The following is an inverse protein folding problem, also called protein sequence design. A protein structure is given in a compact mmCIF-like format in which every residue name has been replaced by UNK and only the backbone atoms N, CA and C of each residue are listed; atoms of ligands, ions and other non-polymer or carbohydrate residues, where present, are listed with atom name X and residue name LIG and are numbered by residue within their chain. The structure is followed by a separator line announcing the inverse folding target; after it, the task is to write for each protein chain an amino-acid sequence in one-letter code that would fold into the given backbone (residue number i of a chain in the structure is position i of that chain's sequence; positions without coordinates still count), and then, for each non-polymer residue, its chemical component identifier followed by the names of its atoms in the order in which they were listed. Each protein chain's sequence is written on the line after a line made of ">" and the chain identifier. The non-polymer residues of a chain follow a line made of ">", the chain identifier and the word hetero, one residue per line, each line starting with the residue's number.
data_IF_293321376538
#
_entry.id   IF_293321376538
#
_cell.length_a   1.000
_cell.length_b   1.000
_cell.length_c   1.000
_cell.angle_alpha   90.00
_cell.angle_beta   90.00
_cell.angle_gamma   90.00
#
_symmetry.space_group_name_H-M   'P 1'
#
loop_
_entity.id
_entity.type
_entity.pdbx_description
1 polymer ?
#
# COMPACT_ATOMS: atom_id res chain seq x y z
N UNK A 1 4.46 27.28 -10.40
CA UNK A 1 3.76 28.01 -8.43
C UNK A 1 3.35 29.75 -8.65
N UNK A 2 2.35 30.44 -8.36
CA UNK A 2 1.53 31.59 -8.26
C UNK A 2 2.65 31.90 -6.94
N UNK A 3 2.58 33.36 -6.74
CA UNK A 3 2.99 34.37 -5.86
C UNK A 3 1.46 33.86 -4.47
N UNK A 4 0.57 33.64 -4.65
CA UNK A 4 -0.36 33.09 -3.73
C UNK A 4 -0.53 31.94 -3.47
N UNK A 5 0.42 31.25 -3.85
CA UNK A 5 0.91 29.62 -2.99
C UNK A 5 -0.11 28.91 -3.75
N UNK A 6 -0.48 29.12 -5.09
CA UNK A 6 -1.36 27.78 -5.80
C UNK A 6 -0.03 27.31 -6.73
N UNK A 7 -0.24 26.08 -7.11
CA UNK A 7 0.21 25.37 -7.99
C UNK A 7 0.01 25.60 -9.16
N UNK A 8 0.39 25.66 -10.29
CA UNK A 8 0.27 25.43 -11.48
C UNK A 8 0.85 24.83 -12.45
N UNK A 9 0.42 24.20 -13.57
CA UNK A 9 1.17 23.45 -14.47
C UNK A 9 0.38 24.08 -15.53
N UNK A 10 1.49 23.50 -16.94
CA UNK A 10 1.43 24.32 -17.98
C UNK A 10 0.68 26.16 -18.13
N UNK A 11 1.18 26.34 -17.09
CA UNK A 11 0.32 27.97 -16.76
C UNK A 11 -1.35 28.01 -16.65
N UNK A 12 -1.75 27.34 -16.06
CA UNK A 12 -3.07 26.89 -15.79
C UNK A 12 -2.76 26.59 -14.08
N UNK A 13 -3.52 26.70 -13.18
CA UNK A 13 -3.80 26.27 -12.12
C UNK A 13 -5.07 25.83 -11.62
N UNK A 14 -5.42 25.74 -11.88
CA UNK A 14 -7.09 24.78 -12.43
C UNK A 14 -6.63 23.43 -12.40
N UNK A 15 -7.16 22.44 -11.79
CA UNK A 15 -7.06 21.18 -11.62
C UNK A 15 -8.66 20.84 -11.32
N UNK A 16 -9.13 19.29 -11.88
CA UNK A 16 -10.57 18.85 -12.05
C UNK A 16 -10.52 17.79 -10.92
N UNK A 17 -11.18 17.78 -9.79
CA UNK A 17 -11.28 16.90 -8.71
C UNK A 17 -12.79 16.08 -8.98
N UNK A 18 -12.66 14.61 -9.86
CA UNK A 18 -13.56 13.83 -10.17
C UNK A 18 -13.74 13.05 -9.15
N UNK A 19 -14.93 12.25 -9.15
CA UNK A 19 -15.38 11.26 -8.08
C UNK A 19 -14.86 9.87 -8.84
N UNK A 20 -14.59 9.24 -8.17
CA UNK A 20 -14.05 7.68 -8.18
C UNK A 20 -14.98 6.57 -8.49
N UNK A 21 -15.95 7.12 -8.14
CA UNK A 21 -17.20 6.44 -8.13
C UNK A 21 -17.48 5.06 -7.15
N UNK A 22 -16.58 5.31 -5.87
CA UNK A 22 -15.80 4.39 -4.59
C UNK A 22 -16.12 5.33 -3.76
N UNK A 23 -16.99 5.02 -2.38
CA UNK A 23 -16.71 5.57 -0.59
C UNK A 23 -16.00 7.04 -0.82
N UNK A 24 -16.83 7.94 -2.11
CA UNK A 24 -16.88 9.71 -1.73
C UNK A 24 -15.41 9.65 -2.20
N UNK A 25 -14.52 9.22 -2.96
CA UNK A 25 -13.00 9.19 -2.84
C UNK A 25 -13.12 10.29 -3.85
N UNK A 26 -11.97 10.96 -4.50
CA UNK A 26 -11.93 12.20 -5.62
C UNK A 26 -10.56 11.68 -5.90
N UNK A 27 -10.10 11.65 -7.45
CA UNK A 27 -8.97 11.83 -8.37
C UNK A 27 -8.59 13.14 -8.44
N UNK A 28 -7.50 13.70 -8.84
CA UNK A 28 -7.64 14.91 -9.55
C UNK A 28 -6.67 14.80 -10.48
N UNK A 29 -7.12 15.58 -11.60
CA UNK A 29 -6.90 15.47 -12.98
C UNK A 29 -6.26 16.83 -13.45
N UNK A 30 -5.71 17.11 -14.78
CA UNK A 30 -5.41 18.67 -15.58
C UNK A 30 -6.86 18.56 -15.99
N UNK A 31 -7.72 18.01 -16.29
CA UNK A 31 -8.52 18.04 -17.40
C UNK A 31 -10.12 17.12 -16.70
N UNK A 32 -11.34 17.64 -17.04
CA UNK A 32 -12.09 16.66 -16.34
C UNK A 32 -12.40 15.43 -17.13
N UNK A 33 -12.73 14.15 -16.48
CA UNK A 33 -12.89 13.33 -17.54
C UNK A 33 -13.86 12.83 -17.99
N UNK A 34 -14.08 12.56 -19.20
CA UNK A 34 -14.90 12.23 -20.36
C UNK A 34 -16.22 11.32 -19.46
N UNK A 35 -17.39 11.75 -19.20
CA UNK A 35 -18.40 11.05 -19.01
C UNK A 35 -18.46 10.90 -17.26
N UNK A 36 -17.81 11.90 -16.86
CA UNK A 36 -18.14 12.01 -15.52
C UNK A 36 -18.19 13.65 -14.90
N UNK A 37 -19.82 13.65 -14.94
CA UNK A 37 -20.23 14.83 -15.01
C UNK A 37 -20.71 15.60 -13.35
N UNK A 38 -19.59 14.95 -12.51
CA UNK A 38 -19.67 15.54 -11.35
C UNK A 38 -18.16 15.88 -10.77
N UNK A 39 -17.21 15.97 -12.36
CA UNK A 39 -15.89 16.54 -12.13
C UNK A 39 -15.88 17.92 -11.88
N UNK A 40 -15.34 19.04 -10.77
CA UNK A 40 -15.43 20.03 -10.57
C UNK A 40 -14.02 20.48 -10.57
N UNK A 41 -13.91 21.81 -11.12
CA UNK A 41 -12.69 22.30 -10.95
C UNK A 41 -12.42 22.36 -9.37
N UNK A 42 -10.44 22.92 -9.03
CA UNK A 42 -10.40 22.71 -8.06
C UNK A 42 -8.59 23.43 -7.91
N UNK A 43 -8.18 24.01 -7.04
CA UNK A 43 -7.26 24.59 -6.66
C UNK A 43 -6.25 23.92 -5.83
N UNK A 44 -4.95 23.70 -6.35
CA UNK A 44 -3.85 22.94 -5.04
C UNK A 44 -2.93 24.15 -4.39
N UNK A 45 -3.32 23.89 -3.68
CA UNK A 45 -2.62 25.22 -2.44
C UNK A 45 -1.27 24.74 -1.35
N UNK A 46 -0.05 24.61 -2.06
CA UNK A 46 0.85 24.50 -0.78
C UNK A 46 0.29 25.47 0.57
N UNK A 47 1.17 24.54 1.61
CA UNK A 47 1.22 25.08 3.14
C UNK A 47 2.11 25.71 3.80
N UNK A 48 2.26 25.80 4.72
CA UNK A 48 3.63 26.27 5.14
C UNK A 48 5.01 26.38 4.74
N UNK A 49 5.51 25.18 3.47
CA UNK A 49 6.08 25.00 2.42
C UNK A 49 6.34 26.30 1.69
N UNK A 50 5.59 27.13 1.89
CA UNK A 50 5.71 28.50 0.47
C UNK A 50 5.79 29.64 1.04
N UNK A 51 7.15 30.00 0.65
CA UNK A 51 8.01 31.17 1.31
C UNK A 51 7.74 32.51 0.56
N UNK A 52 6.51 32.89 0.11
CA UNK A 52 5.79 33.58 -1.23
C UNK A 52 6.41 34.84 -2.20
N UNK A 53 6.38 35.19 -3.23
CA UNK A 53 7.83 35.97 -4.00
C UNK A 53 8.17 37.24 -3.12
N UNK A 54 9.19 37.40 -3.78
CA UNK A 54 9.91 37.99 -3.34
C UNK A 54 9.49 39.87 -3.45
N UNK A 55 9.08 40.93 -3.17
CA UNK A 55 8.69 42.17 -3.88
C UNK A 55 9.27 42.66 -4.73
N UNK A 56 8.76 42.91 -5.57
CA UNK A 56 9.01 43.41 -7.24
C UNK A 56 9.88 44.85 -6.83
N UNK A 57 11.28 44.20 -6.81
CA UNK A 57 12.19 45.51 -7.11
C UNK A 57 11.43 46.63 -7.73
N UNK A 58 11.09 48.15 -7.29
CA UNK A 58 10.65 49.16 -8.35
C UNK A 58 11.81 49.55 -9.04
N UNK A 59 11.99 49.82 -10.64
CA UNK A 59 13.01 49.87 -11.29
C UNK A 59 14.07 51.39 -10.54
N UNK A 60 15.13 51.45 -9.86
CA UNK A 60 15.75 52.62 -9.79
C UNK A 60 16.46 53.68 -11.06
N UNK A 61 15.45 54.55 -10.68
CA UNK A 61 16.36 55.77 -12.00
C UNK A 61 17.43 55.92 -11.13
N UNK A 62 18.64 56.54 -12.17
CA UNK A 62 19.48 56.88 -11.46
C UNK A 62 19.75 58.40 -11.13
N UNK A 63 20.21 58.60 -9.90
CA UNK A 63 20.25 60.10 -9.12
C UNK A 63 21.88 60.43 -9.38
N UNK A 64 21.65 61.81 -9.67
CA UNK A 64 22.92 62.98 -9.64
C UNK A 64 22.63 63.45 -8.41
N UNK A 65 23.50 63.74 -7.75
CA UNK A 65 23.69 64.40 -6.30
C UNK A 65 23.83 65.97 -6.86
N UNK A 66 23.85 66.99 -5.22
CA UNK A 66 24.25 66.52 -4.16
C UNK A 66 23.83 67.50 -2.94
N UNK A 67 24.17 66.88 -1.76
CA UNK A 67 24.31 67.48 -0.77
C UNK A 67 23.37 67.72 0.06
N UNK A 68 23.67 67.24 1.33
CA UNK A 68 23.83 67.80 3.08
C UNK A 68 22.17 67.88 3.80
N UNK A 69 22.64 67.90 5.09
CA UNK A 69 22.02 66.75 6.00
C UNK A 69 21.50 67.47 7.03
N UNK A 70 20.05 65.93 7.87
CA UNK A 70 19.94 66.22 9.28
C UNK A 70 18.31 65.69 9.39
N UNK A 71 18.49 64.86 10.06
CA UNK A 71 17.17 64.45 11.53
C UNK A 71 16.24 63.62 11.02
N UNK A 72 15.77 62.90 11.78
CA UNK A 72 14.30 62.54 11.84
C UNK A 72 12.88 62.89 12.24
N UNK A 73 11.37 62.97 11.79
CA UNK A 73 10.96 61.58 12.23
C UNK A 73 9.78 61.20 11.96
N UNK A 74 9.02 59.88 12.14
CA UNK A 74 7.61 59.59 12.66
C UNK A 74 6.92 59.50 11.43
N UNK A 75 6.30 57.42 11.32
CA UNK A 75 5.24 57.54 11.65
C UNK A 75 4.12 57.45 10.16
N UNK A 76 3.70 56.36 9.38
CA UNK A 76 2.22 55.65 9.62
C UNK A 76 2.03 54.59 9.48
N UNK A 77 0.48 54.85 10.18
CA UNK A 77 0.14 53.81 10.83
C UNK A 77 -1.01 53.10 9.46
N UNK A 78 -1.35 51.63 8.99
CA UNK A 78 -2.17 51.31 8.16
C UNK A 78 -2.47 49.92 8.87
N UNK A 79 -3.79 49.73 9.46
CA UNK A 79 -4.85 49.21 9.98
C UNK A 79 -5.15 48.22 8.80
N UNK A 80 -5.24 46.75 8.73
CA UNK A 80 -6.28 46.07 8.30
C UNK A 80 -7.66 45.30 8.92
N UNK A 81 -8.50 45.55 8.66
CA UNK A 81 -9.90 45.05 9.27
C UNK A 81 -10.12 43.38 8.66
N UNK A 82 -10.37 42.66 10.09
CA UNK A 82 -10.74 41.26 9.57
C UNK A 82 -11.76 40.71 10.16
N UNK A 83 -12.50 40.54 9.45
CA UNK A 83 -14.51 40.40 9.05
C UNK A 83 -14.15 38.43 9.98
N UNK A 84 -14.78 38.54 10.88
CA UNK A 84 -15.08 37.40 11.93
C UNK A 84 -16.32 36.92 12.55
N UNK A 85 -16.99 35.75 11.53
CA UNK A 85 -18.08 35.34 11.58
C UNK A 85 -18.20 34.53 13.13
N UNK A 86 -19.21 34.53 14.28
CA UNK A 86 -19.23 34.12 15.60
C UNK A 86 -19.62 32.33 15.59
N UNK A 87 -18.93 32.23 16.22
CA UNK A 87 -19.06 30.85 16.43
C UNK A 87 -19.49 30.41 18.02
N UNK A 88 -20.51 30.20 18.74
CA UNK A 88 -20.97 29.87 19.95
C UNK A 88 -20.20 28.89 20.92
N UNK A 89 -19.69 29.45 21.81
CA UNK A 89 -19.35 28.91 22.89
C UNK A 89 -20.13 27.36 23.86
N UNK A 90 -19.54 26.30 23.86
CA UNK A 90 -20.04 25.37 24.79
C UNK A 90 -19.15 25.10 25.74
N UNK A 91 -19.54 25.46 26.91
CA UNK A 91 -18.64 25.17 28.41
C UNK A 91 -18.70 23.28 28.58
N UNK A 92 -17.26 22.88 28.79
CA UNK A 92 -17.08 21.76 29.92
C UNK A 92 -15.61 21.89 30.01
N UNK A 93 -15.18 21.54 31.63
CA UNK A 93 -13.60 21.53 31.97
C UNK A 93 -13.04 20.11 31.81
N UNK A 94 -11.83 19.79 31.75
CA UNK A 94 -10.97 18.99 31.11
C UNK A 94 -9.81 19.35 32.35
N UNK A 95 -9.72 18.28 33.18
CA UNK A 95 -8.59 19.17 33.98
C UNK A 95 -7.30 18.01 33.63
N UNK A 96 -6.49 19.04 33.36
CA UNK A 96 -4.94 18.32 32.80
C UNK A 96 -4.38 17.90 34.06
N UNK A 97 -3.87 16.47 33.86
CA UNK A 97 -2.83 15.45 34.97
C UNK A 97 -2.04 15.04 33.79
N UNK A 98 -0.82 15.71 34.09
CA UNK A 98 0.62 15.50 33.52
C UNK A 98 1.18 14.56 34.34
N UNK A 99 0.73 13.25 33.01
CA UNK A 99 1.39 12.15 34.00
C UNK A 99 3.29 12.26 33.06
N UNK A 100 3.67 12.00 34.36
CA UNK A 100 5.65 12.05 33.97
C UNK A 100 5.96 10.73 34.13
N UNK A 101 6.18 9.69 32.40
CA UNK A 101 6.80 8.46 32.75
C UNK A 101 8.44 8.29 32.60
N UNK A 102 9.17 8.15 33.56
CA UNK A 102 10.21 7.55 34.14
C UNK A 102 11.24 6.79 33.26
N UNK A 103 12.10 6.58 32.23
CA UNK A 103 12.32 5.91 31.68
C UNK A 103 13.34 5.37 33.12
N UNK A 104 13.27 3.69 33.18
CA UNK A 104 14.35 3.02 33.89
C UNK A 104 15.20 2.20 33.03
N UNK A 105 16.34 2.77 32.87
CA UNK A 105 17.36 2.06 31.93
C UNK A 105 17.92 0.35 32.44
N UNK A 106 17.61 -0.70 32.05
CA UNK A 106 17.68 -1.98 32.10
C UNK A 106 19.17 -2.19 31.47
N UNK A 107 20.07 -2.23 32.22
CA UNK A 107 21.65 -2.61 31.81
C UNK A 107 21.45 -4.37 31.87
N UNK A 108 21.39 -4.93 30.41
CA UNK A 108 21.88 -6.23 30.31
C UNK A 108 22.80 -6.71 30.19
N UNK A 109 24.37 -7.59 31.43
CA UNK A 109 25.10 -7.85 31.14
C UNK A 109 25.33 -9.66 30.04
N UNK A 110 25.82 -9.30 29.14
CA UNK A 110 26.41 -10.72 28.31
C UNK A 110 27.05 -11.79 28.73
N UNK A 111 26.67 -12.44 29.06
CA UNK A 111 27.18 -13.57 29.34
C UNK A 111 27.42 -14.99 28.05
N UNK A 112 28.99 -14.76 27.93
CA UNK A 112 29.29 -15.75 27.00
C UNK A 112 29.60 -16.79 27.24
N UNK A 113 28.76 -17.92 27.34
CA UNK A 113 28.48 -19.04 27.24
C UNK A 113 29.37 -19.89 25.98
N UNK A 114 30.88 -20.72 26.12
CA UNK A 114 30.94 -21.38 24.56
C UNK A 114 30.41 -22.78 24.79
N UNK A 115 30.16 -22.73 23.55
CA UNK A 115 29.96 -23.74 22.71
C UNK A 115 30.64 -24.70 22.77
N UNK A 116 30.39 -25.85 23.80
CA UNK A 116 31.20 -27.30 23.36
C UNK A 116 30.56 -28.42 22.18
N UNK A 117 30.79 -28.91 21.05
CA UNK A 117 30.25 -29.69 20.55
C UNK A 117 30.19 -31.26 21.44
N UNK A 118 29.07 -31.66 21.12
CA UNK A 118 28.89 -33.41 21.38
C UNK A 118 29.35 -34.00 20.43
N UNK A 119 29.93 -35.24 20.97
CA UNK A 119 30.67 -36.17 19.90
C UNK A 119 29.67 -36.86 19.12
N UNK A 120 29.70 -37.47 17.98
CA UNK A 120 28.99 -38.43 17.38
C UNK A 120 29.09 -39.84 17.30
N UNK A 121 27.99 -40.58 18.28
CA UNK A 121 27.95 -41.67 18.48
C UNK A 121 27.50 -42.78 17.05
N UNK A 122 28.16 -43.67 16.60
CA UNK A 122 28.04 -44.21 15.49
C UNK A 122 26.59 -45.55 15.57
N UNK A 123 25.24 -44.98 15.55
CA UNK A 123 23.92 -46.23 15.44
C UNK A 123 24.21 -47.42 14.72
N UNK A 124 24.48 -48.32 15.49
CA UNK A 124 24.41 -49.75 14.92
C UNK A 124 23.10 -50.22 14.08
N UNK A 125 22.90 -50.81 12.89
CA UNK A 125 21.68 -51.32 12.45
C UNK A 125 21.53 -52.44 12.71
N UNK A 126 20.68 -53.11 14.20
CA UNK A 126 20.24 -54.28 14.66
C UNK A 126 19.14 -55.05 13.49
N UNK A 127 19.71 -56.12 12.87
CA UNK A 127 19.36 -56.95 12.09
C UNK A 127 18.15 -57.21 12.63
N UNK A 128 16.97 -57.59 12.28
CA UNK A 128 15.56 -58.62 13.07
C UNK A 128 15.38 -59.39 11.87
N UNK A 129 15.40 -60.82 12.53
CA UNK A 129 15.63 -62.39 11.78
C UNK A 129 13.65 -62.39 10.88
N UNK A 130 13.98 -63.24 10.41
CA UNK A 130 12.74 -63.75 9.65
C UNK A 130 11.51 -64.33 10.54
N UNK A 131 10.46 -64.49 10.34
CA UNK A 131 9.64 -65.45 10.67
C UNK A 131 8.00 -65.54 9.68
N UNK A 132 8.57 -67.29 9.31
CA UNK A 132 7.02 -68.03 8.66
C UNK A 132 5.65 -67.85 9.24
N UNK A 133 4.76 -68.00 8.39
CA UNK A 133 3.48 -68.39 8.52
C UNK A 133 3.08 -67.31 8.93
N UNK A 134 1.22 -67.47 8.29
CA UNK A 134 0.23 -68.57 7.39
C UNK A 134 -0.57 -67.79 6.49
N UNK A 135 -1.58 -67.77 5.27
CA UNK A 135 -2.17 -67.15 4.54
C UNK A 135 -3.61 -67.05 5.02
N UNK A 136 -4.64 -65.80 4.99
CA UNK A 136 -5.36 -66.25 4.83
C UNK A 136 -6.16 -65.38 3.20
N UNK A 137 -6.81 -65.92 2.58
CA UNK A 137 -7.84 -65.71 1.55
C UNK A 137 -8.14 -64.32 1.03
N UNK A 138 -7.44 -64.38 -0.53
CA UNK A 138 -8.32 -63.60 -1.24
C UNK A 138 -9.27 -62.44 -1.00
N UNK A 139 -9.27 -61.03 -0.64
CA UNK A 139 -10.49 -60.32 -1.09
C UNK A 139 -10.19 -59.54 -2.36
N UNK A 140 -11.53 -59.23 -3.13
CA UNK A 140 -11.31 -58.27 -4.12
C UNK A 140 -10.54 -57.21 -4.09
N UNK A 141 -9.39 -56.81 -4.71
CA UNK A 141 -9.29 -55.26 -4.76
C UNK A 141 -10.29 -54.25 -5.19
N UNK A 142 -10.19 -52.97 -4.42
CA UNK A 142 -10.57 -51.61 -4.66
C UNK A 142 -9.43 -51.33 -5.83
N UNK A 143 -11.20 -50.54 -6.67
CA UNK A 143 -10.32 -50.07 -8.19
C UNK A 143 -9.02 -49.23 -8.37
N UNK A 144 -8.00 -49.01 -8.58
CA UNK A 144 -7.06 -47.89 -8.79
C UNK A 144 -7.82 -46.51 -8.98
N UNK A 145 -7.23 -45.52 -8.34
CA UNK A 145 -7.94 -44.11 -8.39
C UNK A 145 -7.00 -43.91 -10.08
N UNK A 146 -7.78 -42.75 -10.75
CA UNK A 146 -7.42 -42.69 -11.71
C UNK A 146 -6.79 -41.47 -12.10
N UNK A 147 -5.82 -41.12 -13.08
CA UNK A 147 -4.70 -40.19 -13.40
C UNK A 147 -5.27 -38.59 -13.41
N UNK A 148 -4.70 -37.73 -12.56
CA UNK A 148 -5.22 -37.05 -12.58
C UNK A 148 -5.33 -36.04 -13.82
N UNK A 149 -7.14 -35.41 -13.75
CA UNK A 149 -7.10 -34.65 -15.05
C UNK A 149 -6.40 -33.90 -15.93
N UNK A 150 -5.52 -33.39 -17.53
CA UNK A 150 -5.48 -32.33 -17.55
C UNK A 150 -5.31 -31.04 -17.43
N UNK A 151 -4.30 -30.67 -16.39
CA UNK A 151 -4.67 -29.33 -16.66
C UNK A 151 -5.02 -28.68 -17.29
N UNK A 152 -6.22 -27.60 -17.82
CA UNK A 152 -6.95 -26.76 -18.10
C UNK A 152 -5.16 -25.67 -19.24
N UNK A 153 -4.97 -25.74 -19.87
CA UNK A 153 -4.28 -24.75 -20.44
C UNK A 153 -4.28 -23.65 -20.41
N UNK A 154 -3.74 -22.25 -19.84
CA UNK A 154 -3.97 -20.96 -19.54
C UNK A 154 -4.84 -20.39 -20.54
N UNK A 155 -5.60 -19.67 -20.24
CA UNK A 155 -6.60 -18.73 -21.03
C UNK A 155 -5.54 -18.04 -22.28
N UNK A 156 -6.13 -18.19 -23.43
CA UNK A 156 -5.01 -17.11 -24.24
C UNK A 156 -5.27 -15.61 -24.02
N UNK A 157 -4.01 -15.10 -24.02
CA UNK A 157 -4.31 -13.13 -23.88
C UNK A 157 -5.29 -12.81 -24.23
N UNK A 158 -6.43 -12.57 -23.11
CA UNK A 158 -7.36 -11.15 -23.66
C UNK A 158 -6.44 -10.20 -24.15
N UNK A 159 -7.54 -9.80 -24.88
CA UNK A 159 -7.10 -7.97 -25.29
C UNK A 159 -6.80 -6.77 -24.10
N UNK A 160 -5.86 -6.17 -24.25
CA UNK A 160 -5.28 -5.14 -23.91
C UNK A 160 -5.34 -4.51 -22.48
N UNK A 161 -6.88 -4.92 -22.20
CA UNK A 161 -6.58 -4.90 -20.21
C UNK A 161 -7.18 -6.11 -19.59
N UNK A 162 -6.31 -6.85 -18.48
CA UNK A 162 -7.52 -8.16 -18.26
C UNK A 162 -8.27 -8.30 -17.54
N UNK A 163 -8.72 -7.21 -16.88
CA UNK A 163 -9.96 -6.68 -16.08
C UNK A 163 -10.26 -5.31 -16.21
N UNK A 164 -11.71 -4.89 -15.99
CA UNK A 164 -12.45 -3.55 -16.05
C UNK A 164 -12.75 -3.95 -14.60
N UNK A 165 -12.74 -2.94 -13.80
CA UNK A 165 -13.03 -2.76 -12.31
C UNK A 165 -14.17 -1.51 -12.56
N UNK A 166 -14.45 -0.41 -13.77
CA UNK A 166 -15.50 0.12 -13.76
C UNK A 166 -16.74 -0.30 -13.56
N UNK A 167 -17.48 -0.34 -13.01
CA UNK A 167 -18.90 -0.56 -12.89
C UNK A 167 -19.42 -1.76 -11.78
N UNK A 168 -17.95 -1.90 -11.16
CA UNK A 168 -18.02 -2.76 -10.28
C UNK A 168 -17.75 -2.59 -8.48
N UNK A 169 -18.01 -2.87 -7.91
CA UNK A 169 -17.60 -2.26 -6.52
C UNK A 169 -16.46 -2.77 -6.40
N UNK A 170 -15.36 -2.02 -5.64
CA UNK A 170 -14.44 -2.45 -5.19
C UNK A 170 -13.78 -1.79 -4.17
N UNK A 171 -12.00 -2.02 -3.96
CA UNK A 171 -11.76 -1.41 -2.85
C UNK A 171 -10.31 -1.74 -3.44
N UNK A 172 -9.45 -0.44 -3.01
CA UNK A 172 -8.19 -0.29 -2.92
C UNK A 172 -7.55 -0.10 -2.09
N UNK A 173 -6.32 -0.24 -1.91
CA UNK A 173 -5.55 -0.66 -0.91
C UNK A 173 -5.12 0.78 -0.54
N UNK A 174 -5.56 0.88 1.10
CA UNK A 174 -5.88 2.66 1.88
C UNK A 174 -4.35 3.09 2.56
N UNK A 175 -3.17 1.44 2.63
CA UNK A 175 -2.01 1.69 3.44
C UNK A 175 -1.12 0.45 2.50
N UNK A 176 0.16 1.13 2.02
CA UNK A 176 1.13 -0.30 1.33
C UNK A 176 2.40 0.20 2.18
N UNK A 177 2.77 -0.72 2.92
CA UNK A 177 3.74 -0.92 4.00
C UNK A 177 4.88 -1.87 3.19
N UNK A 178 6.05 -1.71 2.67
CA UNK A 178 7.14 -2.33 2.67
C UNK A 178 7.86 -3.12 3.86
N UNK A 179 7.90 -4.09 3.92
CA UNK A 179 8.60 -5.11 4.82
C UNK A 179 10.14 -5.57 4.47
N UNK A 180 11.18 -5.67 4.63
CA UNK A 180 12.70 -6.20 4.49
C UNK A 180 12.89 -7.13 5.75
N UNK A 181 13.02 -8.58 5.67
CA UNK A 181 13.47 -9.57 6.31
C UNK A 181 15.34 -9.39 6.37
N UNK A 182 15.81 -8.56 6.03
CA UNK A 182 17.24 -8.02 6.19
C UNK A 182 17.41 -6.81 7.10
N UNK A 183 16.35 -6.18 7.08
CA UNK A 183 16.10 -4.81 8.16
C UNK A 183 14.89 -5.33 8.84
N UNK A 184 14.63 -5.54 9.97
CA UNK A 184 13.80 -6.66 11.14
C UNK A 184 12.92 -5.59 11.91
N UNK A 185 13.91 -4.26 12.02
CA UNK A 185 13.41 -3.13 13.24
C UNK A 185 13.08 -2.09 12.10
N UNK A 186 13.22 -2.13 11.24
CA UNK A 186 13.39 -0.57 9.91
C UNK A 186 11.71 -0.45 9.68
N UNK A 187 11.10 0.50 10.15
CA UNK A 187 10.17 0.84 9.12
C UNK A 187 10.25 1.50 8.09
N UNK A 188 9.73 1.17 6.97
CA UNK A 188 10.00 1.30 5.33
C UNK A 188 8.94 2.76 5.27
N UNK A 189 8.15 2.72 6.26
CA UNK A 189 6.53 3.76 6.13
C UNK A 189 5.61 3.34 4.83
N UNK A 190 4.77 4.33 4.55
CA UNK A 190 3.65 4.38 3.65
C UNK A 190 4.22 4.24 2.00
N UNK A 191 3.58 3.60 1.15
CA UNK A 191 4.24 3.31 -0.38
C UNK A 191 3.13 3.70 -1.05
N UNK A 192 3.31 3.82 -2.74
CA UNK A 192 2.16 3.82 -3.39
C UNK A 192 2.56 2.54 -4.03
N UNK A 193 3.41 1.84 -4.08
CA UNK A 193 3.99 0.91 -4.63
C UNK A 193 3.73 -0.72 -4.19
N UNK A 194 3.18 -1.78 -4.70
CA UNK A 194 3.49 -2.83 -4.40
C UNK A 194 4.84 -3.01 -4.74
N UNK A 195 4.98 -3.97 -3.76
CA UNK A 195 6.45 -4.42 -4.39
C UNK A 195 6.97 -6.15 -3.64
N UNK A 196 7.79 -6.89 -4.15
CA UNK A 196 8.18 -8.30 -3.61
C UNK A 196 9.23 -8.60 -4.80
N UNK A 197 10.48 -8.71 -3.71
CA UNK A 197 11.76 -9.04 -4.15
C UNK A 197 12.93 -9.64 -3.06
N UNK A 198 13.13 -10.76 -3.57
CA UNK A 198 14.02 -11.47 -2.33
C UNK A 198 13.41 -11.05 -1.39
N UNK A 199 14.26 -10.42 -0.05
CA UNK A 199 14.20 -10.55 1.34
C UNK A 199 12.74 -9.08 1.70
N UNK A 200 12.55 -8.75 0.65
CA UNK A 200 11.55 -7.02 0.79
C UNK A 200 10.35 -7.66 0.50
N UNK A 201 9.47 -7.30 0.54
CA UNK A 201 7.84 -7.76 0.57
C UNK A 201 6.83 -6.67 0.71
N UNK A 202 5.46 -6.91 0.78
CA UNK A 202 4.33 -5.44 1.10
C UNK A 202 3.52 -6.22 1.30
N UNK A 203 2.55 -5.55 2.40
CA UNK A 203 1.54 -5.09 3.18
C UNK A 203 0.55 -4.51 2.75
N UNK A 204 -0.60 -4.45 1.99
CA UNK A 204 -1.68 -4.10 1.89
C UNK A 204 -2.85 -4.22 2.97
N UNK A 205 -3.29 -2.90 3.05
CA UNK A 205 -4.63 -2.74 3.70
C UNK A 205 -5.79 -2.50 2.73
N UNK A 206 -6.75 -3.28 3.42
CA UNK A 206 -7.95 -2.21 2.37
C UNK A 206 -9.03 -2.76 3.60
N UNK A 207 -9.96 -1.40 3.47
CA UNK A 207 -11.15 -1.06 4.34
C UNK A 207 -12.17 -1.48 3.88
N UNK A 208 -12.91 -2.34 4.60
CA UNK A 208 -14.02 -3.14 4.06
C UNK A 208 -14.96 -2.39 4.34
N UNK A 209 -16.25 -2.28 3.66
CA UNK A 209 -17.38 -1.11 4.48
C UNK A 209 -18.18 -1.88 5.41
N UNK A 210 -19.12 -2.15 6.34
CA UNK A 210 -19.49 -2.32 7.07
C UNK A 210 -20.58 -3.05 6.69
N UNK A 211 -20.98 -2.31 5.49
CA UNK A 211 -22.28 -2.08 4.47
C UNK A 211 -22.21 -3.71 3.88
N UNK A 212 -21.06 -3.72 3.36
CA UNK A 212 -20.70 -5.82 2.88
C UNK A 212 -20.24 -6.78 3.64
N UNK A 213 -20.77 -6.48 4.81
CA UNK A 213 -20.72 -7.55 5.86
C UNK A 213 -21.45 -8.96 5.02
N UNK A 214 -20.95 -10.29 5.26
CA UNK A 214 -21.32 -11.17 4.81
C UNK A 214 -21.42 -11.59 2.98
N UNK A 215 -21.50 -10.81 2.08
CA UNK A 215 -21.40 -10.43 0.74
C UNK A 215 -19.70 -10.94 0.61
N UNK A 216 -19.77 -11.55 -0.89
CA UNK A 216 -18.67 -12.31 -1.44
C UNK A 216 -17.19 -11.05 -1.74
N UNK A 217 -16.44 -11.08 -0.76
CA UNK A 217 -15.42 -10.44 -1.40
C UNK A 217 -14.30 -11.18 -1.99
N UNK A 218 -13.54 -10.59 -3.18
CA UNK A 218 -12.48 -11.51 -3.82
C UNK A 218 -11.31 -10.37 -4.20
N UNK A 219 -10.67 -11.40 -3.46
CA UNK A 219 -9.22 -10.67 -3.61
C UNK A 219 -8.19 -10.77 -5.34
N UNK A 220 -8.19 -9.60 -5.49
CA UNK A 220 -7.84 -10.06 -7.44
C UNK A 220 -6.33 -9.76 -7.52
N UNK A 221 -5.73 -9.84 -8.31
CA UNK A 221 -4.58 -8.94 -8.65
C UNK A 221 -4.29 -8.98 -10.25
N UNK A 222 -4.32 -8.15 -10.70
CA UNK A 222 -4.72 -7.60 -12.20
C UNK A 222 -3.08 -6.99 -12.81
N UNK A 223 -2.66 -7.61 -13.57
CA UNK A 223 -1.46 -7.58 -14.22
C UNK A 223 -1.54 -7.39 -15.61
N UNK A 224 -1.91 -6.03 -15.88
CA UNK A 224 -1.53 -5.86 -17.46
C UNK A 224 -0.49 -6.18 -18.31
N UNK A 225 -1.16 -6.37 -20.05
CA UNK A 225 0.31 -6.99 -20.86
C UNK A 225 1.33 -5.56 -20.57
N UNK A 226 2.30 -5.80 -21.30
CA UNK A 226 3.23 -4.46 -21.24
C UNK A 226 2.81 -3.60 -22.14
N UNK A 227 3.30 -2.18 -21.98
CA UNK A 227 2.60 -1.56 -22.90
C UNK A 227 1.30 -0.91 -22.96
N UNK A 228 0.27 -1.39 -22.22
CA UNK A 228 -1.12 -1.50 -22.67
C UNK A 228 -1.95 -0.49 -21.52
N UNK A 229 -0.62 0.25 -20.46
CA UNK A 229 -0.96 1.02 -19.22
C UNK A 229 -0.60 2.62 -19.72
N UNK A 230 -1.24 3.37 -19.52
CA UNK A 230 -1.58 5.13 -20.13
C UNK A 230 -0.34 5.56 -18.63
N UNK A 231 -0.89 5.69 -17.30
CA UNK A 231 -0.28 6.18 -16.42
C UNK A 231 0.77 5.36 -15.61
N UNK A 232 0.71 4.22 -15.57
CA UNK A 232 1.51 4.10 -14.46
C UNK A 232 2.55 2.43 -15.44
N UNK A 233 3.01 1.77 -14.54
CA UNK A 233 4.20 1.02 -15.19
C UNK A 233 4.49 -0.34 -14.40
N UNK A 234 4.92 -1.73 -14.37
CA UNK A 234 5.17 -2.44 -13.21
C UNK A 234 6.90 -2.77 -14.01
N UNK A 235 7.64 -3.47 -13.05
CA UNK A 235 9.13 -4.56 -13.32
C UNK A 235 8.66 -5.57 -12.72
N UNK A 236 8.30 -6.61 -13.52
CA UNK A 236 8.13 -8.13 -13.50
C UNK A 236 9.61 -9.14 -14.21
N UNK A 237 10.17 -9.68 -13.24
CA UNK A 237 11.61 -10.14 -13.55
C UNK A 237 11.58 -12.11 -12.64
N UNK A 238 12.01 -13.08 -12.98
CA UNK A 238 12.35 -14.21 -12.80
C UNK A 238 10.84 -15.18 -12.84
N UNK A 239 11.17 -15.83 -12.05
CA UNK A 239 10.37 -17.03 -12.26
C UNK A 239 8.66 -16.86 -12.04
N UNK A 240 8.29 -15.61 -11.83
CA UNK A 240 7.05 -14.81 -11.59
C UNK A 240 5.98 -15.32 -10.53
N UNK A 241 7.06 -16.17 -9.36
CA UNK A 241 6.31 -16.86 -8.71
C UNK A 241 5.98 -16.09 -7.26
N UNK A 242 4.56 -15.63 -6.89
CA UNK A 242 4.20 -15.02 -5.93
C UNK A 242 3.15 -15.72 -5.08
N UNK A 243 3.20 -15.16 -3.90
CA UNK A 243 2.52 -15.93 -2.54
C UNK A 243 1.63 -14.54 -1.92
N UNK A 244 0.66 -14.75 -1.56
CA UNK A 244 -0.10 -14.06 -0.93
C UNK A 244 -0.92 -15.05 0.48
N UNK A 245 -0.88 -13.62 1.89
CA UNK A 245 -1.89 -14.39 2.93
C UNK A 245 -2.22 -13.31 3.50
N UNK A 246 -3.23 -13.60 4.18
CA UNK A 246 -4.39 -12.95 5.22
C UNK A 246 -3.75 -12.78 6.35
N UNK A 247 -3.47 -11.23 6.96
CA UNK A 247 -2.63 -11.16 8.20
C UNK A 247 -4.05 -11.15 9.60
N UNK A 248 -3.49 -11.76 10.75
CA UNK A 248 -4.67 -11.51 11.85
C UNK A 248 -5.30 -9.85 12.08
N UNK A 249 -4.03 -9.13 11.83
CA UNK A 249 -4.36 -7.73 11.92
C UNK A 249 -3.96 -6.97 11.07
N UNK A 250 -4.50 -5.74 10.80
CA UNK A 250 -3.97 -4.98 9.64
C UNK A 250 -2.49 -4.17 10.15
N UNK A 251 -1.73 -3.73 9.05
CA UNK A 251 -0.54 -3.54 9.54
C UNK A 251 -0.73 -1.68 9.26
N UNK A 252 0.83 -0.93 10.11
CA UNK A 252 0.57 0.42 10.40
C UNK A 252 1.70 0.82 9.51
N UNK A 253 1.76 2.76 9.76
CA UNK A 253 2.43 3.03 9.32
C UNK A 253 4.07 2.64 9.45
N UNK A 254 4.29 2.17 10.52
CA UNK A 254 5.50 1.78 11.66
C UNK A 254 5.46 0.93 11.54
N UNK A 255 4.67 -0.14 10.57
CA UNK A 255 4.97 -1.67 10.99
C UNK A 255 6.22 -1.98 10.43
N UNK A 256 7.02 -3.06 11.02
CA UNK A 256 8.27 -3.60 9.96
C UNK A 256 8.48 -4.81 9.86
N UNK A 257 9.59 -5.72 9.56
CA UNK A 257 9.14 -7.63 9.45
C UNK A 257 9.27 -8.27 10.71
N UNK A 258 9.93 -7.83 12.10
CA UNK A 258 9.85 -7.93 13.55
C UNK A 258 8.25 -7.95 13.50
N UNK A 259 8.04 -6.62 13.89
CA UNK A 259 6.53 -6.70 14.11
C UNK A 259 5.06 -6.86 13.30
N UNK A 260 5.56 -6.96 12.10
CA UNK A 260 4.26 -7.47 10.93
C UNK A 260 3.20 -7.91 11.62
N UNK A 261 1.85 -7.81 11.88
CA UNK A 261 0.78 -8.81 12.14
C UNK A 261 1.11 -10.19 11.65
N UNK A 262 0.67 -11.54 12.34
CA UNK A 262 0.91 -12.91 11.93
C UNK A 262 0.10 -13.01 11.08
N UNK A 263 0.32 -14.01 10.23
CA UNK A 263 -0.54 -14.79 8.84
C UNK A 263 -1.83 -15.31 9.90
N UNK A 264 -2.70 -15.30 9.13
CA UNK A 264 -4.19 -15.76 9.85
C UNK A 264 -4.21 -17.18 9.02
N UNK A 265 -4.34 -16.85 7.66
CA UNK A 265 -4.50 -17.67 6.62
C UNK A 265 -3.55 -17.41 4.92
N UNK A 266 -2.95 -18.61 5.02
CA UNK A 266 -1.87 -18.75 3.52
C UNK A 266 -3.34 -19.40 2.32
N UNK A 267 -2.89 -18.10 1.48
CA UNK A 267 -3.89 -18.40 0.01
C UNK A 267 -2.86 -19.40 -1.10
N UNK A 268 -3.48 -18.82 -2.23
CA UNK A 268 -3.04 -19.98 -2.89
C UNK A 268 -1.62 -19.01 -3.80
N UNK A 269 -0.63 -19.78 -4.24
CA UNK A 269 0.47 -19.84 -4.93
C UNK A 269 -0.03 -19.35 -6.50
N UNK A 270 0.78 -18.23 -6.71
CA UNK A 270 0.36 -17.57 -8.41
C UNK A 270 1.31 -17.59 -8.93
N UNK A 271 1.42 -18.09 -10.28
CA UNK A 271 2.77 -17.66 -11.30
C UNK A 271 2.31 -16.44 -11.91
N UNK A 272 2.44 -15.34 -12.02
CA UNK A 272 1.91 -13.65 -12.37
C UNK A 272 2.54 -13.61 -13.55
N UNK A 273 1.71 -13.51 -14.79
CA UNK A 273 2.24 -13.64 -15.89
C UNK A 273 1.53 -12.13 -16.65
N UNK A 274 1.99 -11.56 -17.33
CA UNK A 274 1.44 -10.07 -18.01
C UNK A 274 0.45 -10.68 -19.00
N UNK A 275 -0.57 -9.61 -19.01
CA UNK A 275 -1.98 -9.93 -19.62
C UNK A 275 -2.80 -10.29 -19.16
N UNK A 276 -2.68 -10.92 -17.67
CA UNK A 276 -3.72 -11.40 -16.98
C UNK A 276 -4.25 -11.21 -15.96
N UNK A 277 -5.63 -11.35 -15.19
CA UNK A 277 -6.52 -11.29 -14.05
C UNK A 277 -6.46 -12.24 -13.14
N UNK A 278 -5.90 -12.05 -12.18
CA UNK A 278 -5.94 -13.43 -10.98
C UNK A 278 -6.90 -12.96 -9.86
N UNK A 279 -7.57 -14.23 -9.82
CA UNK A 279 -8.48 -14.50 -8.54
C UNK A 279 -7.81 -14.85 -6.88
N UNK A 280 -7.24 -14.43 -6.34
CA UNK A 280 -6.39 -14.70 -5.63
C UNK A 280 -7.30 -15.64 -4.58
N UNK A 281 -8.15 -15.39 -3.68
CA UNK A 281 -8.82 -16.11 -2.78
C UNK A 281 -10.30 -15.18 -2.82
N UNK A 282 -11.59 -15.83 -2.95
CA UNK A 282 -12.99 -15.45 -2.38
C UNK A 282 -12.70 -15.61 -0.61
N UNK A 283 -13.66 -14.53 -0.29
CA UNK A 283 -13.97 -15.11 1.35
C UNK A 283 -15.26 -14.48 1.78
N UNK A 284 -16.16 -14.43 2.87
CA UNK A 284 -17.30 -13.56 3.31
C UNK A 284 -16.65 -12.57 3.77
N UNK A 285 -16.89 -11.42 3.19
CA UNK A 285 -16.37 -9.66 3.60
C UNK A 285 -16.83 -9.68 5.40
N UNK A 286 -15.54 -9.47 6.12
CA UNK A 286 -15.51 -8.98 7.09
C UNK A 286 -16.75 -7.72 7.88
N UNK A 287 -17.24 -8.15 8.81
CA UNK A 287 -18.82 -7.28 9.43
C UNK A 287 -18.08 -5.07 9.10
N UNK A 288 -16.93 -5.16 8.61
CA UNK A 288 -16.28 -3.79 8.20
C UNK A 288 -15.23 -3.97 8.99
N UNK A 289 -14.24 -2.79 8.31
CA UNK A 289 -12.63 -2.57 9.21
C UNK A 289 -11.51 -3.13 7.86
N UNK A 290 -10.43 -2.84 8.33
CA UNK A 290 -9.33 -3.11 7.85
C UNK A 290 -8.99 -4.54 7.69
N UNK A 291 -8.40 -5.10 6.18
CA UNK A 291 -7.77 -6.48 6.14
C UNK A 291 -6.39 -5.87 5.63
N UNK A 292 -5.86 -6.75 6.54
CA UNK A 292 -4.05 -6.76 5.73
C UNK A 292 -3.69 -7.86 4.70
N UNK A 293 -3.23 -7.95 3.92
CA UNK A 293 -2.61 -8.54 2.77
C UNK A 293 -1.21 -8.69 2.78
N UNK A 294 -0.76 -9.57 2.85
CA UNK A 294 0.63 -9.76 2.84
C UNK A 294 1.17 -10.53 1.37
N UNK A 295 1.62 -10.03 0.07
CA UNK A 295 2.33 -10.32 -0.72
C UNK A 295 3.98 -10.42 -0.39
N UNK A 296 4.41 -11.58 -0.86
CA UNK A 296 6.02 -12.22 -1.17
C UNK A 296 6.33 -12.48 -2.13
N UNK A 297 7.57 -12.78 -2.71
CA UNK A 297 7.70 -13.76 -3.87
C UNK A 297 8.73 -14.81 -3.03
N UNK A 298 8.38 -15.80 -4.10
CA UNK A 298 9.39 -17.23 -3.53
C UNK A 298 10.08 -17.39 -4.85
N UNK A 299 10.99 -18.35 -4.86
CA UNK A 299 12.14 -18.36 -5.81
C UNK A 299 13.34 -17.02 -6.11
N UNK A 300 13.40 -16.59 -7.65
CA UNK A 300 13.66 -15.69 -7.69
C UNK A 300 12.80 -14.64 -8.44
N UNK A 301 11.76 -14.81 -7.90
CA UNK A 301 10.58 -13.62 -8.94
C UNK A 301 11.20 -12.30 -7.73
N UNK A 302 10.59 -11.16 -8.77
CA UNK A 302 10.65 -9.75 -8.27
C UNK A 302 9.69 -8.98 -9.07
N UNK A 303 8.93 -8.23 -8.57
CA UNK A 303 7.35 -7.76 -8.62
C UNK A 303 7.37 -6.11 -8.34
N UNK A 304 7.84 -5.23 -8.97
CA UNK A 304 7.49 -3.36 -8.52
C UNK A 304 6.55 -3.30 -9.69
N UNK A 305 5.61 -2.29 -8.81
CA UNK A 305 4.02 -1.74 -9.49
C UNK A 305 3.84 -0.85 -8.88
N UNK A 306 3.26 0.35 -9.76
CA UNK A 306 2.38 1.55 -8.77
C UNK A 306 1.52 1.02 -8.94
N UNK A 307 0.43 1.25 -7.71
CA UNK A 307 -0.93 0.89 -7.60
C UNK A 307 -1.89 1.56 -8.30
N UNK A 308 -2.45 1.55 -9.37
CA UNK A 308 -3.54 1.99 -10.25
C UNK A 308 -4.16 1.57 -10.97
N UNK A 309 -5.60 2.49 -11.16
CA UNK A 309 -6.15 1.46 -11.57
C UNK A 309 -6.64 2.42 -13.15
N UNK A 310 -6.57 3.20 -13.65
CA UNK A 310 -6.47 4.07 -14.73
C UNK A 310 -5.77 3.91 -15.95
N UNK A 311 -6.26 3.65 -17.01
CA UNK A 311 -8.00 2.58 -17.49
C UNK A 311 -8.05 1.37 -17.20
N UNK A 312 -6.76 0.98 -17.85
CA UNK A 312 -5.83 -0.64 -17.28
C UNK A 312 -5.56 -0.86 -15.73
N UNK A 313 -6.30 -1.71 -14.79
CA UNK A 313 -5.54 -1.72 -13.54
C UNK A 313 -4.71 -2.36 -13.53
N UNK A 314 -3.51 -2.01 -12.67
CA UNK A 314 -2.72 -2.82 -12.10
C UNK A 314 -2.52 -2.70 -11.05
N UNK A 315 -2.33 -3.43 -10.19
CA UNK A 315 -2.04 -4.30 -8.72
C UNK A 315 -2.93 -5.36 -8.08
N UNK A 316 -3.33 -4.85 -6.57
CA UNK A 316 -4.24 -5.48 -5.90
C UNK A 316 -5.42 -4.97 -5.38
N UNK A 317 -6.67 -5.94 -5.43
CA UNK A 317 -7.92 -5.08 -5.30
C UNK A 317 -9.14 -5.77 -4.73
N UNK A 318 -9.58 -5.36 -3.52
CA UNK A 318 -10.80 -6.52 -3.27
C UNK A 318 -11.99 -6.03 -4.06
N UNK A 319 -12.75 -7.17 -4.94
CA UNK A 319 -13.97 -6.71 -5.41
C UNK A 319 -15.39 -7.66 -4.55
N UNK A 320 -16.38 -6.63 -4.28
CA UNK A 320 -17.42 -7.16 -3.62
C UNK A 320 -18.52 -7.89 -4.20
N UNK A 321 -19.00 -8.93 -4.21
CA UNK A 321 -20.31 -9.21 -5.00
C UNK A 321 -20.96 -9.98 -4.11
#
# INVERSE_FOLDING_TARGET
>A
MSCNGTIAYDRDDTFYSCPTGDNGGWNIYLKPVKGQDKCMPVWLKVDACFSGCAPTATPCTPSSTPMHPHKHPHKHTSTSTIYTTPMHPHKHPHKHTSTSTIYTTTTSTTTTTKCTVPPVVPKTFTSMSCSTITPPTCAPTPPMPSPPAPMTPPPAPMSTCPANLIGTNFEFPHLIVHVDEKLQDKALGNSLNGLAAGSKSSIFNFDIPAADAGKTCSLKFLLPAEGTMETSNYKLSGNGSFEFAILQEPATKDTTYETMPKVHDYLNDFELVPGNAYTVSSYPCPPGGSVGIWMYATGDAKLEYFQDFNPCPVGLYVTVE
#
